data_IF_441725503905
#
_entry.id   IF_441725503905
#
_cell.length_a   1.000
_cell.length_b   1.000
_cell.length_c   1.000
_cell.angle_alpha   90.00
_cell.angle_beta   90.00
_cell.angle_gamma   90.00
#
_symmetry.space_group_name_H-M   'P 1'
#
loop_
_entity.id
_entity.type
_entity.pdbx_description
1 polymer ?
#
# COMPACT_ATOMS: atom_id res chain seq x y z
N UNK A 1 95.92 6.28 33.04
CA UNK A 1 94.88 7.20 33.87
C UNK A 1 93.96 7.97 32.56
N UNK A 2 93.25 7.89 32.76
CA UNK A 2 91.38 8.27 32.17
C UNK A 2 90.88 7.49 31.85
N UNK A 3 89.54 7.32 32.92
CA UNK A 3 88.44 6.77 32.83
C UNK A 3 87.51 7.30 31.82
N UNK A 4 87.05 6.51 30.40
CA UNK A 4 85.91 7.43 30.00
C UNK A 4 84.62 6.43 29.95
N UNK A 5 83.59 6.91 30.74
CA UNK A 5 82.68 6.71 31.09
C UNK A 5 81.35 6.29 29.29
N UNK A 6 81.06 5.26 29.05
CA UNK A 6 80.19 5.12 27.58
C UNK A 6 79.06 4.93 28.50
N UNK A 7 77.85 6.37 28.92
CA UNK A 7 76.43 6.29 28.87
C UNK A 7 75.52 5.34 27.62
N UNK A 8 74.98 4.43 27.87
CA UNK A 8 74.10 3.50 27.12
C UNK A 8 72.86 4.15 27.04
N UNK A 9 72.21 4.79 25.99
CA UNK A 9 70.58 4.82 26.15
C UNK A 9 69.95 4.09 25.75
N UNK A 10 69.37 3.32 26.35
CA UNK A 10 68.16 2.08 25.83
C UNK A 10 67.29 3.07 26.09
N UNK A 11 66.45 3.10 24.14
CA UNK A 11 65.43 3.53 23.93
C UNK A 11 64.55 2.54 23.98
N UNK A 12 63.31 2.58 25.31
CA UNK A 12 61.99 1.63 24.93
C UNK A 12 61.15 1.87 23.74
N UNK A 13 60.90 1.13 22.91
CA UNK A 13 59.82 1.19 21.96
C UNK A 13 58.82 0.82 22.60
N UNK A 14 58.07 1.38 22.77
CA UNK A 14 56.57 0.74 23.43
C UNK A 14 55.88 0.83 22.26
N UNK A 15 56.08 -0.34 21.53
CA UNK A 15 54.79 -1.02 20.30
C UNK A 15 53.32 -0.78 21.12
N UNK A 16 52.92 0.01 20.68
CA UNK A 16 50.99 0.06 20.99
C UNK A 16 50.46 -0.80 20.19
N UNK A 17 50.38 -2.43 21.11
CA UNK A 17 48.98 -3.08 20.19
C UNK A 17 47.81 -2.44 20.70
N UNK A 18 47.51 -1.95 19.15
CA UNK A 18 45.77 -1.35 19.11
C UNK A 18 45.30 -2.78 18.51
N UNK A 19 44.83 -3.40 19.82
CA UNK A 19 43.83 -4.79 19.78
C UNK A 19 42.78 -4.31 18.76
N UNK A 20 42.69 -4.80 17.76
CA UNK A 20 41.19 -4.68 16.76
C UNK A 20 40.48 -5.38 17.35
N UNK A 21 39.37 -5.03 17.99
CA UNK A 21 38.25 -5.01 18.89
C UNK A 21 37.31 -5.81 17.57
N UNK A 22 37.21 -6.75 16.92
CA UNK A 22 36.05 -7.43 16.27
C UNK A 22 35.28 -6.32 16.47
N UNK A 23 34.57 -5.42 15.52
CA UNK A 23 33.57 -5.22 15.49
C UNK A 23 32.25 -6.30 15.28
N UNK A 24 32.14 -6.50 16.52
CA UNK A 24 30.57 -7.97 16.47
C UNK A 24 29.44 -7.14 15.55
N UNK A 25 29.78 -7.42 14.25
CA UNK A 25 28.46 -7.10 13.27
C UNK A 25 27.10 -7.64 13.81
N UNK A 26 26.66 -6.06 13.87
CA UNK A 26 25.25 -6.08 14.90
C UNK A 26 23.99 -7.16 13.92
N UNK A 27 23.44 -7.66 14.82
CA UNK A 27 22.35 -8.96 14.39
C UNK A 27 21.38 -7.92 13.24
N UNK A 28 21.19 -8.91 12.24
CA UNK A 28 20.32 -8.23 11.13
C UNK A 28 19.18 -7.87 11.65
N UNK A 29 18.37 -6.89 10.72
CA UNK A 29 16.97 -6.16 10.87
C UNK A 29 16.55 -7.01 10.56
N UNK A 30 15.62 -8.42 11.09
CA UNK A 30 14.76 -8.93 10.60
C UNK A 30 13.27 -8.43 10.59
N UNK A 31 12.79 -8.48 9.03
CA UNK A 31 11.54 -7.94 9.19
C UNK A 31 10.65 -8.92 8.38
N UNK A 32 9.34 -9.13 8.93
CA UNK A 32 8.53 -9.74 8.57
C UNK A 32 7.39 -9.74 7.43
N UNK A 33 7.72 -9.95 6.22
CA UNK A 33 6.28 -9.84 5.41
C UNK A 33 5.12 -10.70 5.42
N UNK A 34 4.07 -10.38 5.39
CA UNK A 34 3.11 -10.82 5.54
C UNK A 34 2.21 -10.80 4.36
N UNK A 35 2.21 -11.21 3.49
CA UNK A 35 1.15 -11.22 2.38
C UNK A 35 0.37 -12.32 1.25
N UNK A 36 -0.64 -12.21 -0.11
CA UNK A 36 -0.80 -13.73 -0.60
C UNK A 36 0.70 -13.52 -1.57
N UNK A 37 0.88 -15.10 -1.61
CA UNK A 37 2.10 -15.37 -2.05
C UNK A 37 1.39 -16.53 -3.34
N UNK A 38 0.21 -16.81 -3.45
CA UNK A 38 -0.27 -17.75 -3.86
C UNK A 38 -1.74 -17.67 -4.00
N UNK A 39 -2.49 -18.53 -5.12
CA UNK A 39 -4.07 -18.55 -5.42
C UNK A 39 -3.95 -16.56 -6.53
N UNK A 40 -5.36 -16.55 -6.56
CA UNK A 40 -6.12 -15.27 -7.19
C UNK A 40 -5.34 -14.22 -7.28
N UNK A 41 -4.80 -13.73 -5.99
CA UNK A 41 -4.03 -12.71 -5.51
C UNK A 41 -2.54 -12.80 -5.60
N UNK A 42 -1.50 -13.44 -5.83
CA UNK A 42 -0.55 -13.98 -6.22
C UNK A 42 0.63 -12.93 -6.29
N UNK A 43 -0.29 -12.00 -7.32
CA UNK A 43 0.65 -10.52 -8.00
C UNK A 43 0.54 -9.90 -6.91
N UNK A 44 -0.19 -9.69 -5.93
CA UNK A 44 -0.08 -8.72 -4.61
C UNK A 44 1.33 -9.37 -3.79
N UNK A 45 1.57 -10.52 -3.26
CA UNK A 45 2.88 -10.53 -2.73
C UNK A 45 3.80 -10.20 -3.64
N UNK A 46 3.99 -10.68 -5.01
CA UNK A 46 5.14 -10.73 -5.96
C UNK A 46 5.55 -9.24 -5.87
N UNK A 47 4.10 -7.79 -6.04
CA UNK A 47 4.70 -6.78 -6.17
C UNK A 47 5.39 -6.28 -4.94
N UNK A 48 4.89 -6.98 -3.48
CA UNK A 48 5.36 -6.16 -2.29
C UNK A 48 6.76 -6.75 -2.23
N UNK A 49 7.40 -8.06 -2.71
CA UNK A 49 8.66 -8.42 -2.80
C UNK A 49 9.13 -7.60 -3.86
N UNK A 50 8.81 -7.45 -4.73
CA UNK A 50 9.53 -6.82 -6.46
C UNK A 50 9.71 -4.82 -5.26
N UNK A 51 8.85 -4.53 -4.65
CA UNK A 51 9.14 -3.31 -4.15
C UNK A 51 10.03 -2.98 -2.67
N UNK A 52 10.45 -4.44 -2.07
CA UNK A 52 11.00 -4.68 -0.94
C UNK A 52 12.42 -4.32 -1.73
N UNK A 53 12.60 -5.40 -2.28
CA UNK A 53 13.68 -5.96 -3.46
C UNK A 53 14.55 -4.34 -3.89
N UNK A 54 13.50 -3.82 -4.70
CA UNK A 54 14.10 -2.91 -5.33
C UNK A 54 14.66 -1.66 -4.12
N UNK A 55 14.22 -1.22 -3.12
CA UNK A 55 14.58 -0.80 -1.87
C UNK A 55 16.04 -1.47 -1.50
N UNK A 56 16.10 -2.49 -1.34
CA UNK A 56 17.20 -2.86 -0.32
C UNK A 56 18.54 -3.16 -1.35
N UNK A 57 17.88 -3.23 -2.89
CA UNK A 57 18.97 -3.05 -4.05
C UNK A 57 19.69 -1.75 -3.84
N UNK A 58 19.05 -0.83 -4.00
CA UNK A 58 19.56 0.59 -3.63
C UNK A 58 20.05 0.99 -2.70
N UNK A 59 20.03 0.40 -1.67
CA UNK A 59 20.94 0.13 -0.28
C UNK A 59 22.18 -0.73 0.20
N UNK A 60 22.23 -1.57 -0.78
CA UNK A 60 23.01 -2.59 -0.86
C UNK A 60 23.15 -3.45 0.42
N UNK A 61 21.54 -3.89 0.57
CA UNK A 61 20.87 -4.88 1.71
C UNK A 61 20.41 -4.60 3.05
N UNK A 62 20.84 -3.24 3.24
CA UNK A 62 21.00 -2.46 4.31
C UNK A 62 20.16 -1.50 4.82
N UNK A 63 19.72 -1.53 6.14
CA UNK A 63 19.06 -0.21 6.90
C UNK A 63 19.91 0.01 8.34
N UNK A 64 20.26 1.51 8.21
CA UNK A 64 20.86 2.12 9.31
C UNK A 64 22.39 1.17 9.63
N UNK A 65 22.52 0.76 8.36
CA UNK A 65 24.68 0.19 9.29
C UNK A 65 24.47 -1.38 9.00
N UNK A 66 23.13 -2.10 9.57
CA UNK A 66 22.63 -3.16 9.41
C UNK A 66 22.16 -4.02 8.73
N UNK A 67 22.30 -5.31 8.18
CA UNK A 67 22.11 -6.05 7.14
C UNK A 67 20.35 -6.44 7.28
N UNK A 68 19.89 -6.66 6.40
CA UNK A 68 18.28 -6.72 6.47
C UNK A 68 17.76 -8.06 5.99
N UNK A 69 16.97 -8.61 6.90
CA UNK A 69 16.27 -10.32 6.75
C UNK A 69 15.26 -10.33 6.23
N UNK A 70 14.31 -10.16 4.78
CA UNK A 70 13.13 -10.37 4.89
C UNK A 70 12.19 -11.96 5.10
N UNK A 71 11.81 -11.88 5.73
CA UNK A 71 11.21 -13.43 6.11
C UNK A 71 9.62 -12.89 5.25
N UNK A 72 9.22 -13.53 4.13
CA UNK A 72 8.22 -13.74 3.48
C UNK A 72 7.04 -14.70 3.94
N UNK A 73 5.85 -14.69 4.48
CA UNK A 73 4.57 -15.53 4.52
C UNK A 73 3.64 -15.16 3.62
N UNK A 74 3.13 -16.23 3.35
CA UNK A 74 1.88 -16.08 2.41
C UNK A 74 0.53 -16.73 3.15
N UNK A 75 -0.55 -16.15 3.14
CA UNK A 75 -1.66 -16.14 3.64
C UNK A 75 -2.36 -16.69 2.79
N UNK A 76 -2.37 -16.77 1.12
CA UNK A 76 -3.43 -17.46 0.26
C UNK A 76 -4.41 -16.51 0.18
N UNK A 77 -4.76 -15.67 0.82
CA UNK A 77 -5.73 -14.20 0.25
C UNK A 77 -6.16 -14.01 2.13
N UNK A 78 -7.66 -13.52 1.94
CA UNK A 78 -8.26 -13.43 2.90
C UNK A 78 -8.21 -14.42 4.45
N UNK A 79 -7.58 -14.53 4.81
CA UNK A 79 -7.76 -15.66 5.78
C UNK A 79 -7.43 -15.11 7.18
N UNK A 80 -7.67 -14.84 8.17
CA UNK A 80 -7.53 -14.11 9.24
C UNK A 80 -6.63 -15.03 10.15
N UNK A 81 -7.04 -16.25 10.66
CA UNK A 81 -6.16 -16.93 11.04
C UNK A 81 -5.43 -17.40 11.02
N UNK A 82 -5.13 -17.63 9.68
CA UNK A 82 -3.44 -17.93 9.21
C UNK A 82 -2.92 -16.59 9.53
N UNK A 83 -3.14 -15.62 8.93
CA UNK A 83 -2.54 -14.32 9.37
C UNK A 83 -2.31 -14.23 10.86
N UNK A 84 -3.04 -14.64 11.36
CA UNK A 84 -2.57 -14.73 12.71
C UNK A 84 -1.55 -15.60 13.56
N UNK A 85 -1.71 -16.83 13.29
CA UNK A 85 -0.63 -17.71 13.41
C UNK A 85 0.76 -17.47 12.76
N UNK A 86 0.65 -17.08 11.47
CA UNK A 86 1.93 -16.33 10.81
C UNK A 86 2.67 -15.39 11.71
N UNK A 87 2.00 -14.56 11.67
CA UNK A 87 2.18 -13.45 13.00
C UNK A 87 3.06 -13.47 13.88
N UNK A 88 2.70 -14.49 14.98
CA UNK A 88 2.50 -15.30 16.51
C UNK A 88 4.43 -16.34 16.13
N UNK A 89 4.14 -17.17 14.58
CA UNK A 89 5.44 -17.34 14.25
C UNK A 89 6.35 -16.46 14.09
N UNK A 90 6.34 -15.29 13.31
CA UNK A 90 7.27 -14.29 13.05
C UNK A 90 7.58 -13.91 14.22
N UNK A 91 6.85 -13.48 15.25
CA UNK A 91 7.08 -12.89 16.59
C UNK A 91 8.38 -13.58 17.56
N UNK A 92 7.55 -14.72 17.63
CA UNK A 92 8.00 -16.11 18.87
C UNK A 92 9.53 -16.18 17.97
N UNK A 93 9.37 -17.56 16.90
CA UNK A 93 10.18 -18.18 16.46
C UNK A 93 11.27 -17.22 15.62
N UNK A 94 11.18 -16.52 14.63
CA UNK A 94 12.15 -15.96 14.12
C UNK A 94 12.66 -14.64 14.71
N UNK A 95 11.82 -14.12 15.44
CA UNK A 95 12.55 -12.85 16.28
C UNK A 95 12.38 -11.53 15.46
N UNK A 96 11.08 -11.54 14.85
CA UNK A 96 11.09 -9.82 13.66
C UNK A 96 11.34 -8.96 14.58
N UNK A 97 11.85 -8.11 14.09
CA UNK A 97 12.18 -6.82 15.34
C UNK A 97 10.56 -5.88 14.17
N UNK A 98 10.09 -5.87 13.36
CA UNK A 98 9.42 -5.34 12.34
C UNK A 98 8.44 -6.16 11.63
N UNK A 99 6.96 -5.88 11.30
CA UNK A 99 5.97 -6.64 10.04
C UNK A 99 5.70 -5.38 9.65
N UNK A 100 5.72 -6.39 7.94
CA UNK A 100 5.02 -5.42 7.01
C UNK A 100 3.93 -6.07 6.25
N UNK A 101 3.41 -5.18 4.83
CA UNK A 101 2.77 -6.07 4.02
C UNK A 101 1.18 -5.95 4.47
N UNK A 102 0.46 -7.34 4.62
CA UNK A 102 -0.86 -7.19 5.02
C UNK A 102 -1.53 -6.32 3.88
N UNK A 103 -2.14 -7.35 3.10
CA UNK A 103 -3.22 -6.62 1.46
C UNK A 103 -4.19 -6.85 2.20
N UNK A 104 -4.86 -7.87 3.01
CA UNK A 104 -6.20 -7.79 3.10
C UNK A 104 -6.33 -6.94 4.51
N UNK A 105 -7.93 -6.37 4.76
CA UNK A 105 -8.24 -5.92 6.09
C UNK A 105 -8.43 -6.77 7.15
N UNK A 106 -9.03 -7.73 6.78
CA UNK A 106 -9.22 -9.44 7.60
C UNK A 106 -7.78 -9.80 8.74
N UNK A 107 -6.67 -9.95 7.78
CA UNK A 107 -5.91 -10.27 8.04
C UNK A 107 -5.03 -9.25 8.90
N UNK A 108 -5.02 -7.84 8.21
CA UNK A 108 -4.33 -6.65 9.19
C UNK A 108 -5.40 -6.82 10.59
N UNK A 109 -6.27 -6.64 11.05
CA UNK A 109 -6.51 -6.93 12.16
C UNK A 109 -6.86 -7.81 12.55
N UNK A 110 -6.48 -9.15 12.16
CA UNK A 110 -6.11 -10.39 12.84
C UNK A 110 -4.66 -9.84 13.76
N UNK A 111 -3.79 -9.43 12.73
CA UNK A 111 -2.17 -9.16 13.09
C UNK A 111 -1.90 -7.91 13.70
N UNK A 112 -3.01 -6.86 13.72
CA UNK A 112 -2.88 -5.58 14.45
C UNK A 112 -2.90 -6.43 15.92
N UNK A 113 -4.22 -6.86 16.42
CA UNK A 113 -3.89 -7.64 17.88
C UNK A 113 -2.81 -8.59 18.39
N UNK A 114 -1.85 -8.99 17.29
CA UNK A 114 -1.09 -9.67 18.08
C UNK A 114 0.54 -9.11 17.91
N UNK A 115 0.52 -7.78 17.09
CA UNK A 115 1.14 -6.54 17.24
C UNK A 115 1.06 -5.68 18.49
N UNK A 116 0.43 -5.36 18.86
CA UNK A 116 -0.11 -4.63 20.10
C UNK A 116 0.03 -5.77 21.53
N UNK A 117 -0.10 -6.65 21.33
CA UNK A 117 0.46 -7.30 22.61
C UNK A 117 1.95 -7.86 22.57
N UNK A 118 3.10 -8.24 21.46
CA UNK A 118 4.06 -8.25 21.50
C UNK A 118 4.91 -7.03 21.21
N UNK A 119 3.73 -5.55 21.40
CA UNK A 119 4.41 -4.76 20.98
C UNK A 119 5.20 -3.99 19.82
N UNK A 120 5.10 -4.73 18.65
CA UNK A 120 5.84 -4.98 17.39
C UNK A 120 5.39 -4.19 16.43
N UNK A 121 5.95 -3.20 15.66
CA UNK A 121 5.52 -2.23 14.81
C UNK A 121 4.95 -2.55 13.74
N UNK A 122 4.35 -2.79 12.83
CA UNK A 122 3.54 -2.75 12.04
C UNK A 122 3.00 -1.70 11.06
N UNK A 123 3.60 -1.94 9.56
CA UNK A 123 3.40 -0.83 8.71
C UNK A 123 2.88 -1.42 7.65
N UNK A 124 1.04 -1.12 7.29
CA UNK A 124 0.36 -1.85 6.53
C UNK A 124 0.80 -1.49 4.72
N UNK A 125 0.77 -2.40 4.12
CA UNK A 125 1.24 -2.07 2.66
C UNK A 125 -0.39 -1.63 1.68
N UNK A 126 -1.20 -1.99 2.18
CA UNK A 126 -2.25 -2.18 1.11
C UNK A 126 -3.37 -2.15 1.82
N UNK A 127 -3.84 -2.84 2.72
CA UNK A 127 -5.29 -3.09 3.60
C UNK A 127 -5.61 -2.04 4.14
N UNK A 128 -7.30 -1.87 3.65
CA UNK A 128 -7.99 -0.16 3.43
C UNK A 128 -8.54 0.25 4.28
N UNK A 129 -9.23 -0.82 5.29
CA UNK A 129 -10.23 -0.33 6.10
C UNK A 129 -9.81 0.44 7.12
N UNK A 130 -10.86 1.55 7.73
CA UNK A 130 -10.53 2.83 7.92
C UNK A 130 -10.06 2.33 9.75
N UNK A 131 -10.47 1.36 10.06
CA UNK A 131 -10.32 1.02 11.20
C UNK A 131 -8.92 0.39 12.16
N UNK A 132 -8.07 -0.22 10.97
CA UNK A 132 -6.99 -0.76 11.49
C UNK A 132 -6.28 -0.27 12.28
N UNK A 133 -5.70 0.95 12.20
CA UNK A 133 -4.70 1.74 12.75
C UNK A 133 -5.40 2.02 14.17
N UNK A 134 -6.67 2.22 14.10
CA UNK A 134 -7.16 2.90 15.45
C UNK A 134 -7.71 1.39 16.11
N UNK A 135 -7.54 0.04 15.67
CA UNK A 135 -7.43 -1.11 16.58
C UNK A 135 -6.49 -1.51 17.51
N UNK A 136 -5.35 -0.83 16.92
CA UNK A 136 -4.12 -1.31 17.25
C UNK A 136 -3.35 -0.19 17.29
N UNK A 137 -2.33 0.54 18.03
CA UNK A 137 -1.33 1.06 18.47
C UNK A 137 0.20 0.96 17.94
N UNK A 138 -0.01 -0.16 17.56
CA UNK A 138 1.15 -0.49 17.01
C UNK A 138 1.19 -0.92 16.04
N UNK A 139 0.00 -0.49 15.17
CA UNK A 139 0.14 -0.47 13.40
C UNK A 139 0.08 0.90 12.63
N UNK A 140 0.89 1.59 11.72
CA UNK A 140 0.83 2.57 11.27
C UNK A 140 0.79 1.92 9.73
N UNK A 141 0.24 2.92 8.72
CA UNK A 141 -0.05 2.53 7.06
C UNK A 141 0.51 3.63 6.39
N UNK A 142 1.43 3.28 5.21
CA UNK A 142 1.94 4.19 4.43
C UNK A 142 0.94 3.94 2.76
N UNK A 143 -0.07 2.92 2.77
CA UNK A 143 -0.63 2.61 0.96
C UNK A 143 -1.84 4.10 1.26
N UNK A 144 -3.10 3.71 1.50
CA UNK A 144 -4.45 4.09 1.42
C UNK A 144 -5.75 3.73 2.38
N UNK A 145 -6.19 4.34 2.16
CA UNK A 145 -7.72 4.19 3.65
C UNK A 145 -8.45 4.05 2.05
N UNK A 146 -9.80 3.07 1.90
CA UNK A 146 -10.30 2.83 0.80
C UNK A 146 -11.34 4.36 0.55
N UNK A 147 -11.53 4.69 2.18
CA UNK A 147 -12.08 6.04 2.12
C UNK A 147 -11.98 7.16 1.36
N UNK A 148 -10.16 7.29 1.47
CA UNK A 148 -9.99 8.63 0.98
C UNK A 148 -9.84 8.13 -0.74
N UNK A 149 -10.31 7.66 -0.99
CA UNK A 149 -10.10 7.22 -2.50
C UNK A 149 -11.83 7.25 -2.98
N UNK A 150 -12.52 6.74 -2.45
CA UNK A 150 -13.98 7.08 -2.53
C UNK A 150 -14.82 8.27 -2.20
N UNK A 151 -14.40 8.85 -0.92
CA UNK A 151 -15.02 10.24 -0.81
C UNK A 151 -14.36 10.82 -1.93
N UNK A 152 -13.43 11.07 -2.40
CA UNK A 152 -12.63 12.51 -3.49
C UNK A 152 -14.04 11.78 -4.97
N UNK A 153 -14.00 10.27 -5.32
CA UNK A 153 -14.79 9.78 -6.20
C UNK A 153 -15.71 10.43 -6.69
N UNK A 154 -16.51 10.48 -5.15
CA UNK A 154 -17.93 10.99 -5.15
C UNK A 154 -18.14 12.53 -5.34
N UNK A 155 -16.86 13.60 -4.60
CA UNK A 155 -16.86 14.65 -4.57
C UNK A 155 -16.58 14.70 -6.68
N UNK A 156 -15.97 14.50 -7.25
CA UNK A 156 -15.99 14.45 -8.71
C UNK A 156 -17.17 14.10 -9.51
N UNK A 157 -17.47 13.12 -9.26
CA UNK A 157 -18.92 12.69 -9.56
C UNK A 157 -20.15 14.17 -9.48
N UNK A 158 -19.87 14.69 -8.47
CA UNK A 158 -21.03 15.94 -7.87
C UNK A 158 -20.35 17.16 -9.05
N UNK A 159 -19.10 17.49 -9.01
CA UNK A 159 -18.92 18.42 -9.71
C UNK A 159 -18.89 18.27 -11.24
N UNK A 160 -19.07 16.90 -11.76
CA UNK A 160 -19.69 17.01 -13.12
C UNK A 160 -21.04 16.70 -13.36
N UNK A 161 -22.12 17.29 -12.49
CA UNK A 161 -22.80 17.29 -12.30
C UNK A 161 -23.97 16.03 -12.44
N UNK A 162 -23.32 15.04 -11.60
CA UNK A 162 -24.14 13.76 -11.53
C UNK A 162 -24.82 14.00 -10.21
N UNK A 163 -25.96 13.42 -10.31
CA UNK A 163 -26.98 13.72 -8.85
C UNK A 163 -27.57 12.31 -8.45
N UNK A 164 -27.57 11.30 -9.21
CA UNK A 164 -27.72 9.53 -8.85
C UNK A 164 -26.48 8.99 -9.27
N UNK A 165 -26.69 7.76 -8.10
CA UNK A 165 -25.78 7.05 -8.13
C UNK A 165 -26.10 5.82 -7.91
N UNK A 166 -25.76 4.85 -8.23
CA UNK A 166 -26.13 3.36 -7.54
C UNK A 166 -24.70 2.73 -7.31
N UNK A 167 -24.43 1.89 -5.86
CA UNK A 167 -23.14 1.49 -5.28
C UNK A 167 -23.28 -0.06 -5.78
N UNK A 168 -21.83 -0.72 -5.94
CA UNK A 168 -21.29 -1.90 -6.30
C UNK A 168 -20.54 -2.51 -5.44
N UNK A 169 -20.06 -3.35 -4.37
CA UNK A 169 -18.83 -3.22 -3.54
C UNK A 169 -18.94 -5.04 -3.62
N UNK A 170 -17.78 -5.29 -3.05
CA UNK A 170 -17.44 -6.25 -2.64
C UNK A 170 -17.65 -6.80 -1.18
N UNK A 171 -18.37 -7.34 -1.15
CA UNK A 171 -18.69 -7.76 0.55
C UNK A 171 -17.62 -8.28 1.64
N UNK A 172 -17.04 -7.38 2.23
CA UNK A 172 -16.07 -7.33 2.96
C UNK A 172 -15.40 -5.78 3.44
N UNK A 173 -14.64 -6.14 4.75
CA UNK A 173 -14.27 -4.91 5.79
C UNK A 173 -14.45 -3.79 4.55
N UNK A 174 -13.54 -3.47 3.49
CA UNK A 174 -13.13 -2.45 2.93
C UNK A 174 -14.09 -2.08 1.71
N UNK A 175 -15.16 -2.94 1.68
CA UNK A 175 -16.18 -2.46 0.43
C UNK A 175 -17.35 -1.98 1.52
N UNK A 176 -17.83 -2.09 2.22
CA UNK A 176 -18.21 -1.57 3.59
C UNK A 176 -17.61 0.04 3.56
N UNK A 177 -16.41 -0.01 3.52
CA UNK A 177 -15.81 1.34 3.94
C UNK A 177 -16.26 2.41 2.88
N UNK A 178 -15.80 1.52 1.67
CA UNK A 178 -16.23 2.03 0.47
C UNK A 178 -17.27 2.56 -0.23
N UNK A 179 -18.49 2.04 0.44
CA UNK A 179 -19.91 2.22 0.14
C UNK A 179 -19.85 3.42 0.91
N UNK A 180 -19.40 3.73 2.19
CA UNK A 180 -20.13 4.29 3.25
C UNK A 180 -19.71 5.44 3.06
N UNK A 181 -18.11 5.74 2.93
CA UNK A 181 -17.48 6.81 2.42
C UNK A 181 -18.48 8.13 1.46
N UNK A 182 -18.26 7.01 0.56
CA UNK A 182 -18.80 7.42 -1.24
C UNK A 182 -20.30 7.50 -1.04
N UNK A 183 -21.33 7.10 -0.09
CA UNK A 183 -22.65 7.62 -0.02
C UNK A 183 -22.49 8.64 1.16
N UNK A 184 -21.70 9.11 2.05
CA UNK A 184 -21.99 10.03 2.88
C UNK A 184 -21.25 11.04 1.85
N UNK A 185 -19.94 10.83 1.45
CA UNK A 185 -20.05 12.78 0.44
C UNK A 185 -20.58 12.64 -0.85
N UNK A 186 -20.97 11.95 -1.64
CA UNK A 186 -22.45 11.72 -2.33
C UNK A 186 -23.42 12.71 -1.41
N UNK A 187 -23.94 12.31 -0.74
CA UNK A 187 -24.76 13.13 -0.06
C UNK A 187 -25.23 14.27 0.27
N UNK A 188 -24.00 14.77 0.91
CA UNK A 188 -23.42 15.95 1.55
C UNK A 188 -23.48 16.69 0.74
N UNK A 189 -23.04 16.67 -0.57
CA UNK A 189 -23.32 17.34 -2.17
C UNK A 189 -24.51 17.12 -2.65
N UNK A 190 -25.50 16.72 -2.34
CA UNK A 190 -27.04 16.87 -2.59
C UNK A 190 -26.62 16.21 -3.58
N UNK A 191 -26.33 14.60 -3.81
CA UNK A 191 -26.32 13.43 -4.24
C UNK A 191 -27.50 12.13 -4.08
N UNK A 192 -28.06 11.62 -4.53
CA UNK A 192 -29.12 10.59 -4.36
C UNK A 192 -28.28 9.26 -4.80
N UNK A 193 -28.20 8.26 -3.68
CA UNK A 193 -28.43 6.92 -4.15
C UNK A 193 -29.47 6.68 -3.98
N UNK A 194 -29.35 5.86 -5.45
CA UNK A 194 -30.15 5.09 -5.63
C UNK A 194 -30.76 3.89 -5.54
N UNK A 195 -29.57 2.97 -5.45
CA UNK A 195 -29.57 1.30 -5.27
C UNK A 195 -28.23 1.09 -4.28
N UNK A 196 -27.97 0.03 -3.77
CA UNK A 196 -26.87 -0.57 -3.36
C UNK A 196 -26.88 -1.98 -3.73
N UNK A 197 -25.28 -2.86 -3.97
CA UNK A 197 -25.51 -4.13 -3.93
C UNK A 197 -24.10 -4.28 -3.15
N UNK A 198 -24.31 -5.24 -2.97
CA UNK A 198 -22.96 -6.23 -2.10
C UNK A 198 -22.50 -7.60 -3.20
N UNK A 199 -21.52 -7.59 -3.64
CA UNK A 199 -20.80 -9.14 -4.35
C UNK A 199 -20.04 -10.23 -3.56
N UNK A 200 -20.56 -11.08 -3.56
CA UNK A 200 -19.10 -12.03 -2.68
C UNK A 200 -17.45 -12.18 -3.62
N UNK A 201 -16.86 -12.41 -2.32
CA UNK A 201 -15.53 -12.19 -3.03
C UNK A 201 -15.25 -13.17 -3.62
N UNK A 202 -15.83 -14.65 -3.51
CA UNK A 202 -15.29 -15.68 -4.23
C UNK A 202 -16.64 -16.13 -5.70
N UNK A 203 -16.13 -15.95 -6.70
CA UNK A 203 -16.89 -16.29 -7.79
C UNK A 203 -18.59 -15.17 -8.17
N UNK A 204 -18.33 -14.42 -7.90
CA UNK A 204 -19.62 -13.53 -7.76
C UNK A 204 -20.46 -13.95 -9.51
N UNK A 205 -21.45 -14.32 -9.81
CA UNK A 205 -22.34 -13.96 -10.97
C UNK A 205 -22.70 -12.44 -11.27
N UNK A 206 -21.65 -11.55 -11.94
CA UNK A 206 -22.02 -10.37 -12.15
C UNK A 206 -23.31 -10.13 -13.32
N UNK A 207 -23.80 -11.19 -14.22
CA UNK A 207 -24.85 -10.74 -15.05
C UNK A 207 -26.16 -10.62 -14.18
N UNK A 208 -26.41 -11.18 -13.24
CA UNK A 208 -27.64 -10.84 -12.27
C UNK A 208 -27.58 -9.02 -11.42
N UNK A 209 -25.96 -9.27 -11.49
CA UNK A 209 -25.88 -7.81 -10.59
C UNK A 209 -26.16 -6.31 -11.86
N UNK A 210 -25.42 -6.78 -12.46
CA UNK A 210 -25.49 -5.97 -14.21
C UNK A 210 -27.10 -6.02 -14.46
N UNK A 211 -27.84 -6.88 -14.47
CA UNK A 211 -29.20 -6.57 -14.99
C UNK A 211 -29.89 -5.77 -14.15
N UNK A 212 -29.70 -6.06 -12.34
CA UNK A 212 -30.33 -5.38 -11.91
C UNK A 212 -29.92 -3.77 -11.82
N UNK A 213 -29.11 -3.31 -11.92
CA UNK A 213 -28.53 -2.36 -12.20
C UNK A 213 -29.37 -1.10 -13.32
N UNK A 214 -29.51 -2.36 -14.52
CA UNK A 214 -30.11 -1.86 -16.10
C UNK A 214 -31.33 -1.75 -15.68
N UNK A 215 -32.42 -2.48 -14.67
CA UNK A 215 -33.42 -2.23 -14.73
C UNK A 215 -33.67 -0.74 -13.98
N UNK A 216 -33.05 -0.64 -13.30
CA UNK A 216 -33.24 0.54 -11.96
C UNK A 216 -32.94 1.54 -13.21
N UNK A 217 -32.36 1.65 -14.11
CA UNK A 217 -31.91 3.01 -14.88
C UNK A 217 -31.20 3.86 -14.28
N UNK A 218 -30.23 4.01 -13.46
CA UNK A 218 -29.38 4.80 -12.44
C UNK A 218 -28.88 5.92 -13.36
N UNK A 219 -28.42 7.45 -13.24
CA UNK A 219 -27.89 7.85 -13.76
C UNK A 219 -26.26 7.43 -14.04
N UNK A 220 -25.75 6.48 -13.03
CA UNK A 220 -24.12 6.36 -12.38
C UNK A 220 -24.02 5.42 -11.52
N UNK A 221 -23.24 4.54 -12.10
CA UNK A 221 -22.38 3.35 -10.95
C UNK A 221 -21.11 4.01 -10.68
N UNK A 222 -20.83 4.11 -9.07
CA UNK A 222 -20.16 3.73 -8.23
C UNK A 222 -19.83 2.16 -7.87
N UNK A 223 -18.29 1.69 -8.36
CA UNK A 223 -18.24 0.17 -8.06
C UNK A 223 -16.20 -0.10 -7.18
N UNK A 224 -16.18 -1.08 -6.28
CA UNK A 224 -15.11 -1.05 -5.53
C UNK A 224 -15.14 -2.65 -4.95
N UNK A 225 -14.20 -3.23 -6.40
CA UNK A 225 -13.75 -4.77 -6.01
C UNK A 225 -11.83 -4.37 -5.61
N UNK A 226 -11.66 -5.41 -4.89
CA UNK A 226 -10.14 -5.43 -4.74
C UNK A 226 -9.77 -5.95 -6.23
N UNK A 227 -8.53 -5.54 -6.29
CA UNK A 227 -7.69 -5.99 -7.70
C UNK A 227 -7.64 -7.10 -7.80
N UNK A 228 -7.07 -7.49 -9.36
CA UNK A 228 -7.23 -8.78 -9.38
C UNK A 228 -8.39 -9.34 -10.49
N UNK A 229 -9.17 -10.04 -9.88
CA UNK A 229 -9.88 -11.02 -10.82
C UNK A 229 -11.53 -10.29 -10.96
N UNK A 230 -11.52 -9.45 -10.14
CA UNK A 230 -13.22 -8.92 -10.02
C UNK A 230 -13.14 -8.10 -11.07
N UNK A 231 -12.66 -7.17 -11.18
CA UNK A 231 -12.84 -5.75 -12.05
C UNK A 231 -13.17 -6.12 -13.50
N UNK A 232 -12.28 -6.54 -14.15
CA UNK A 232 -11.90 -7.05 -15.75
C UNK A 232 -13.27 -8.25 -15.29
N UNK A 233 -14.12 -8.92 -14.86
CA UNK A 233 -15.03 -9.88 -15.16
C UNK A 233 -16.34 -8.95 -14.86
N UNK A 234 -16.24 -7.77 -14.07
CA UNK A 234 -17.56 -7.33 -13.99
C UNK A 234 -17.25 -6.56 -15.14
N UNK A 235 -16.11 -5.78 -15.38
CA UNK A 235 -16.47 -4.82 -16.86
C UNK A 235 -16.45 -5.38 -18.08
N UNK A 236 -15.96 -6.75 -18.02
CA UNK A 236 -16.60 -7.39 -19.47
C UNK A 236 -18.36 -7.51 -19.53
N UNK A 237 -18.91 -8.17 -18.36
CA UNK A 237 -20.29 -8.16 -18.11
C UNK A 237 -21.28 -6.73 -18.69
N UNK A 238 -20.40 -5.84 -17.72
CA UNK A 238 -20.70 -4.67 -17.93
C UNK A 238 -21.04 -3.97 -19.81
N UNK A 239 -20.06 -4.28 -20.48
CA UNK A 239 -20.11 -3.88 -21.62
C UNK A 239 -20.71 -4.82 -22.22
N UNK A 240 -20.91 -6.14 -22.18
CA UNK A 240 -21.76 -7.17 -23.12
C UNK A 240 -23.17 -6.95 -22.41
N UNK A 241 -23.76 -6.08 -21.33
CA UNK A 241 -24.91 -5.88 -21.02
C UNK A 241 -25.60 -4.40 -22.23
N UNK A 242 -24.28 -3.82 -22.59
CA UNK A 242 -25.10 -2.25 -23.37
C UNK A 242 -25.18 -1.33 -22.31
N UNK A 243 -24.22 -1.73 -21.35
CA UNK A 243 -24.39 -0.20 -20.07
C UNK A 243 -24.55 0.78 -20.32
N UNK A 244 -23.42 1.12 -21.58
CA UNK A 244 -22.96 2.32 -21.78
C UNK A 244 -23.66 3.09 -22.95
N UNK A 245 -24.55 2.07 -23.58
CA UNK A 245 -25.46 2.61 -24.79
C UNK A 245 -26.94 2.53 -24.20
N UNK A 246 -26.51 2.10 -22.89
CA UNK A 246 -28.03 2.75 -21.78
C UNK A 246 -28.33 3.78 -21.66
N UNK A 247 -26.58 4.60 -21.64
CA UNK A 247 -25.98 6.32 -20.69
C UNK A 247 -26.36 6.05 -19.54
N UNK A 248 -25.63 4.71 -18.82
CA UNK A 248 -25.10 4.74 -17.69
C UNK A 248 -23.94 5.11 -17.57
N UNK A 249 -23.23 5.55 -17.07
CA UNK A 249 -21.99 6.36 -16.40
C UNK A 249 -21.23 5.42 -15.46
N UNK A 250 -20.23 5.05 -15.55
CA UNK A 250 -19.25 3.85 -14.70
C UNK A 250 -17.86 4.66 -14.21
N UNK A 251 -18.03 4.57 -12.68
CA UNK A 251 -17.12 5.16 -12.07
C UNK A 251 -16.56 4.11 -11.14
N UNK A 252 -15.12 4.53 -10.64
CA UNK A 252 -14.46 3.80 -9.41
C UNK A 252 -13.57 3.71 -8.40
N UNK A 253 -13.45 2.85 -7.44
CA UNK A 253 -11.34 3.07 -6.81
C UNK A 253 -11.16 2.59 -7.70
N UNK A 254 -9.20 2.97 -7.46
CA UNK A 254 -8.41 2.95 -8.65
C UNK A 254 -8.21 1.11 -8.72
N UNK A 255 -7.88 0.47 -7.44
CA UNK A 255 -8.00 -1.64 -7.88
C UNK A 255 -8.76 -1.86 -9.17
N UNK A 256 -9.56 -1.34 -9.55
CA UNK A 256 -10.72 -1.42 -10.73
C UNK A 256 -9.63 -1.14 -12.00
N UNK A 257 -8.74 -0.49 -11.96
CA UNK A 257 -7.25 -0.65 -13.12
C UNK A 257 -5.89 -0.44 -12.46
N UNK A 258 -5.96 -1.37 -11.71
CA UNK A 258 -4.57 -1.84 -10.96
C UNK A 258 -3.98 -1.87 -12.63
N UNK A 259 -2.33 -1.14 -12.67
CA UNK A 259 -1.46 -0.92 -13.43
C UNK A 259 -0.66 -2.51 -13.81
N UNK A 260 -0.55 -3.01 -12.72
CA UNK A 260 -0.33 -4.65 -13.00
C UNK A 260 -1.29 -5.55 -13.91
N UNK A 261 -2.74 -4.86 -13.63
CA UNK A 261 -3.79 -6.45 -14.29
C UNK A 261 -4.27 -5.35 -15.59
N UNK A 262 -3.94 -3.98 -15.86
CA UNK A 262 -4.17 -2.85 -16.40
C UNK A 262 -4.65 -3.59 -17.85
N UNK A 263 -3.49 -4.17 -18.64
CA UNK A 263 -2.95 -4.41 -19.67
C UNK A 263 -3.65 -5.99 -20.15
N UNK A 264 -4.34 -6.85 -19.00
CA UNK A 264 -4.66 -7.84 -19.05
C UNK A 264 -6.31 -7.93 -19.59
N UNK A 265 -6.63 -6.69 -18.50
CA UNK A 265 -8.00 -6.23 -18.71
C UNK A 265 -8.68 -6.06 -19.99
N UNK A 266 -7.63 -4.98 -20.74
CA UNK A 266 -7.52 -4.71 -22.34
C UNK A 266 -8.74 -3.88 -22.20
N UNK A 267 -9.46 -3.71 -23.49
CA UNK A 267 -9.95 -2.20 -24.05
C UNK A 267 -11.61 -2.44 -22.87
N UNK A 268 -11.77 -3.26 -22.33
CA UNK A 268 -13.01 -3.37 -21.52
C UNK A 268 -13.03 -1.56 -20.21
N UNK A 269 -11.32 -1.53 -20.42
CA UNK A 269 -11.40 -1.13 -18.98
C UNK A 269 -11.36 0.53 -19.75
N UNK A 270 -11.12 1.09 -20.92
CA UNK A 270 -11.16 2.23 -21.90
C UNK A 270 -11.62 3.16 -21.31
N UNK A 271 -11.21 4.29 -21.22
CA UNK A 271 -12.22 5.56 -20.61
C UNK A 271 -12.55 5.53 -18.95
N UNK A 272 -12.71 4.38 -18.11
CA UNK A 272 -12.83 3.96 -17.03
C UNK A 272 -11.98 5.35 -16.25
N UNK A 273 -13.09 6.51 -15.65
CA UNK A 273 -12.64 6.94 -14.33
C UNK A 273 -12.56 6.48 -13.00
N UNK A 274 -11.51 6.60 -12.60
CA UNK A 274 -10.90 6.11 -11.10
C UNK A 274 -10.04 7.35 -10.22
N UNK A 275 -10.47 6.98 -8.80
CA UNK A 275 -9.89 8.33 -7.97
C UNK A 275 -8.64 6.94 -7.57
N UNK A 276 -7.71 7.13 -7.24
CA UNK A 276 -6.33 6.39 -6.61
C UNK A 276 -5.38 7.46 -6.32
N UNK A 277 -4.13 6.71 -5.55
CA UNK A 277 -3.02 7.65 -4.97
C UNK A 277 -1.90 7.65 -5.82
N UNK A 278 -2.00 6.68 -6.66
CA UNK A 278 -1.18 6.30 -7.83
C UNK A 278 -1.11 5.71 -9.06
N UNK A 279 -0.65 6.26 -10.00
CA UNK A 279 -0.60 5.51 -11.46
C UNK A 279 1.30 5.08 -11.59
N UNK A 280 1.06 4.40 -12.36
CA UNK A 280 2.69 3.64 -13.25
C UNK A 280 3.19 4.59 -14.09
N UNK A 281 1.93 6.01 -14.40
CA UNK A 281 2.61 6.90 -15.43
C UNK A 281 2.09 8.56 -14.55
N UNK A 282 2.18 8.45 -13.27
CA UNK A 282 2.51 9.21 -12.29
C UNK A 282 3.47 10.22 -13.14
N UNK A 283 3.35 11.69 -13.58
CA UNK A 283 4.82 12.38 -13.78
C UNK A 283 5.35 13.31 -12.51
N UNK A 284 6.28 12.20 -12.07
CA UNK A 284 7.61 13.17 -11.63
C UNK A 284 8.86 12.33 -11.61
N UNK A 285 9.92 13.08 -11.57
CA UNK A 285 11.43 12.44 -12.25
C UNK A 285 11.85 11.66 -11.14
N UNK A 286 10.88 11.50 -9.80
CA UNK A 286 11.64 10.51 -9.09
C UNK A 286 10.06 8.92 -9.17
N UNK A 287 9.14 8.68 -9.62
CA UNK A 287 8.79 7.74 -10.15
C UNK A 287 8.86 7.77 -11.75
N UNK A 288 9.54 8.50 -12.78
CA UNK A 288 10.53 8.06 -13.54
C UNK A 288 11.49 7.24 -13.49
N UNK A 289 12.73 7.47 -12.43
CA UNK A 289 13.65 6.86 -11.79
C UNK A 289 13.23 5.19 -10.98
N UNK A 290 12.17 5.46 -10.42
CA UNK A 290 11.33 4.01 -10.09
C UNK A 290 11.21 3.20 -10.87
N UNK A 291 10.49 3.59 -11.74
CA UNK A 291 9.37 3.20 -13.08
C UNK A 291 11.00 2.24 -13.47
N UNK A 292 11.53 3.22 -14.50
CA UNK A 292 13.15 2.81 -14.68
C UNK A 292 13.89 1.59 -14.00
N UNK A 293 14.08 1.83 -12.84
CA UNK A 293 14.64 1.15 -11.94
C UNK A 293 14.10 -0.20 -11.84
N UNK A 294 13.03 -0.27 -11.46
CA UNK A 294 12.38 -1.68 -11.64
C UNK A 294 12.08 -1.94 -12.71
N UNK A 295 11.91 -1.74 -13.97
CA UNK A 295 11.59 -2.55 -15.07
C UNK A 295 13.15 -3.00 -15.29
N UNK A 296 14.23 -2.60 -15.12
CA UNK A 296 15.36 -3.02 -14.95
C UNK A 296 15.82 -3.78 -13.90
N UNK A 297 15.41 -4.02 -13.10
CA UNK A 297 15.40 -5.36 -12.31
C UNK A 297 14.26 -6.48 -12.67
N UNK A 298 13.13 -5.97 -12.85
CA UNK A 298 11.73 -7.45 -12.70
C UNK A 298 11.04 -7.29 -13.75
N UNK A 299 12.42 -6.79 -15.21
CA UNK A 299 11.44 -6.58 -16.62
C UNK A 299 10.32 -5.96 -17.24
N UNK A 300 9.81 -5.70 -18.23
CA UNK A 300 8.83 -5.00 -18.93
C UNK A 300 7.62 -5.87 -18.52
N UNK A 301 7.30 -7.15 -18.12
CA UNK A 301 6.16 -8.05 -17.93
C UNK A 301 5.58 -7.88 -16.51
N UNK A 302 6.15 -7.57 -15.54
CA UNK A 302 6.01 -6.93 -14.56
C UNK A 302 6.18 -5.30 -14.04
N UNK A 303 4.98 -4.66 -14.58
CA UNK A 303 4.42 -3.81 -14.52
C UNK A 303 4.24 -2.77 -13.05
N UNK A 304 5.02 -2.09 -12.52
CA UNK A 304 4.74 -1.74 -10.80
C UNK A 304 3.74 -1.17 -10.86
N UNK A 305 3.01 -1.79 -9.72
CA UNK A 305 1.73 -1.34 -8.94
C UNK A 305 1.96 -0.25 -7.98
N UNK A 306 0.37 0.24 -7.60
CA UNK A 306 0.11 0.90 -6.12
C UNK A 306 0.90 -0.56 -4.88
N UNK A 307 0.53 -1.50 -4.96
CA UNK A 307 1.17 -2.71 -4.11
C UNK A 307 2.86 -2.19 -4.34
N UNK A 308 3.53 -2.63 -5.58
CA UNK A 308 5.36 -2.03 -5.31
C UNK A 308 5.52 -0.98 -4.53
N UNK A 309 5.06 0.49 -5.17
CA UNK A 309 5.37 1.38 -4.79
C UNK A 309 4.53 1.69 -3.35
N UNK A 310 3.57 1.07 -2.80
CA UNK A 310 3.16 0.79 -0.94
C UNK A 310 4.51 0.15 -0.55
N UNK A 311 5.29 -0.99 -0.93
CA UNK A 311 5.81 -1.56 0.07
C UNK A 311 7.38 -0.92 -0.24
N UNK A 312 7.76 0.07 -1.12
CA UNK A 312 8.91 0.81 -1.49
C UNK A 312 8.79 1.86 -0.69
N UNK A 313 7.45 2.58 -0.42
CA UNK A 313 7.32 3.48 0.65
C UNK A 313 7.24 2.84 2.31
N UNK A 314 6.65 1.79 2.94
CA UNK A 314 6.93 1.23 4.05
C UNK A 314 8.03 0.78 4.03
N UNK A 315 8.62 0.42 3.24
CA UNK A 315 10.54 0.16 3.95
C UNK A 315 10.97 1.30 3.80
N UNK A 316 10.70 2.68 3.27
CA UNK A 316 11.41 3.96 3.88
C UNK A 316 10.84 4.31 4.84
N UNK A 317 9.23 4.42 5.11
CA UNK A 317 8.97 4.39 6.59
C UNK A 317 9.73 3.64 7.43
N UNK A 318 10.04 2.19 7.49
CA UNK A 318 11.03 1.79 8.54
C UNK A 318 11.95 1.58 8.34
N UNK A 319 12.83 2.57 7.33
CA UNK A 319 14.55 2.97 7.79
C UNK A 319 14.29 3.96 8.69
N UNK A 320 13.34 4.92 8.08
CA UNK A 320 13.66 6.41 8.63
C UNK A 320 12.97 6.46 10.29
N UNK A 321 12.32 5.51 10.46
CA UNK A 321 11.92 4.96 12.03
C UNK A 321 13.05 4.07 12.57
N UNK A 322 13.87 3.24 11.84
CA UNK A 322 15.09 2.97 12.50
C UNK A 322 16.19 3.87 12.82
N UNK A 323 16.61 4.90 12.12
CA UNK A 323 17.55 5.66 12.58
C UNK A 323 17.37 6.53 13.51
N UNK A 324 15.57 7.17 13.34
CA UNK A 324 15.38 8.15 13.97
C UNK A 324 15.16 7.48 15.94
N UNK A 325 14.35 6.46 15.76
CA UNK A 325 14.48 5.70 17.02
C UNK A 325 16.08 4.77 18.00
N UNK A 326 16.53 4.73 16.78
CA UNK A 326 17.86 3.87 17.15
C UNK A 326 17.75 2.52 16.75
N UNK A 327 19.22 1.87 16.35
CA UNK A 327 19.28 0.41 16.05
C UNK A 327 18.32 -0.20 16.77
N UNK A 328 18.47 -0.40 18.06
CA UNK A 328 18.32 -1.47 19.22
C UNK A 328 16.79 -0.91 19.66
N UNK A 329 16.04 0.06 19.17
CA UNK A 329 14.76 0.66 19.52
C UNK A 329 13.73 -0.27 20.22
N UNK A 330 13.10 -0.35 21.02
CA UNK A 330 11.54 -0.93 20.95
C UNK A 330 10.71 -0.54 20.19
N UNK A 331 9.48 -1.12 20.08
CA UNK A 331 8.60 -1.43 19.27
C UNK A 331 7.55 0.18 19.02
N UNK A 332 7.64 0.34 20.73
CA UNK A 332 7.01 1.60 21.55
C UNK A 332 7.85 3.06 20.47
N UNK A 333 9.58 2.79 20.88
CA UNK A 333 10.00 3.75 19.84
C UNK A 333 10.13 3.85 18.68
N UNK A 334 9.98 2.70 17.79
CA UNK A 334 9.71 2.99 16.81
C UNK A 334 8.07 3.28 15.91
N UNK A 335 7.41 3.09 16.68
CA UNK A 335 5.83 3.54 16.45
C UNK A 335 6.01 4.96 16.95
N UNK A 336 6.59 5.49 17.59
CA UNK A 336 6.57 7.16 18.16
C UNK A 336 7.52 7.51 16.69
N UNK A 337 8.38 7.12 16.41
CA UNK A 337 9.56 7.72 15.42
C UNK A 337 8.48 7.95 13.51
N UNK A 338 7.42 6.81 13.79
CA UNK A 338 6.84 6.64 12.43
C UNK A 338 5.39 7.88 12.56
N UNK A 339 5.01 8.38 13.61
CA UNK A 339 4.57 9.28 14.20
C UNK A 339 4.71 11.26 12.99
N UNK A 340 3.66 11.76 12.30
CA UNK A 340 4.37 12.93 12.11
C UNK A 340 5.64 12.63 10.53
N UNK A 341 5.78 11.55 10.09
CA UNK A 341 7.14 11.30 9.39
C UNK A 341 6.71 11.83 8.03
N UNK A 342 7.34 12.11 7.19
CA UNK A 342 6.86 12.91 5.79
C UNK A 342 8.32 12.53 5.48
N UNK A 343 8.00 12.30 3.31
CA UNK A 343 8.95 11.83 2.58
C UNK A 343 7.93 11.91 1.63
N UNK A 344 9.33 12.55 0.57
CA UNK A 344 8.70 12.52 -0.79
C UNK A 344 8.79 11.12 -1.26
N UNK A 345 7.86 10.36 -2.02
CA UNK A 345 7.46 9.29 -2.67
C UNK A 345 7.72 9.30 -4.14
N UNK A 346 7.88 8.12 -4.76
CA UNK A 346 7.72 8.16 -6.21
C UNK A 346 6.03 9.03 -6.58
N UNK A 347 5.05 8.64 -5.57
CA UNK A 347 3.76 9.03 -5.90
C UNK A 347 3.13 10.06 -5.66
N UNK A 348 4.39 11.91 -4.68
CA UNK A 348 4.22 12.68 -4.64
C UNK A 348 4.48 12.46 -3.34
N UNK A 349 4.86 13.86 -2.12
CA UNK A 349 4.50 13.91 -0.89
C UNK A 349 3.57 13.01 -0.09
N UNK A 350 4.05 12.27 0.76
CA UNK A 350 3.43 11.58 1.88
C UNK A 350 3.51 12.14 3.41
N UNK A 351 2.98 12.22 3.97
CA UNK A 351 2.95 12.09 5.92
C UNK A 351 1.82 11.14 6.58
N UNK A 352 2.72 10.65 7.61
CA UNK A 352 2.10 9.55 8.67
C UNK A 352 1.51 10.43 9.64
N UNK A 353 -0.24 10.44 9.52
CA UNK A 353 -0.80 11.70 10.64
C UNK A 353 -0.53 11.25 11.73
N UNK A 354 0.07 11.76 12.59
CA UNK A 354 0.37 11.70 13.63
C UNK A 354 -0.29 10.74 15.12
N UNK A 355 -1.58 11.74 14.63
CA UNK A 355 -3.06 11.42 15.47
C UNK A 355 -3.27 9.41 15.18
N UNK A 356 -3.34 9.66 13.98
CA UNK A 356 -4.28 8.19 13.55
C UNK A 356 -3.23 7.49 12.85
N UNK A 357 -1.86 7.62 12.67
CA UNK A 357 -1.02 6.95 11.95
C UNK A 357 -1.47 6.38 10.89
N UNK A 358 -2.21 7.11 10.21
CA UNK A 358 -3.26 6.63 8.55
C UNK A 358 -1.95 7.95 7.92
N UNK A 359 -1.92 7.46 6.70
CA UNK A 359 -1.44 8.37 5.71
C UNK A 359 -2.27 9.45 5.12
N UNK A 360 -1.66 10.65 4.80
CA UNK A 360 -2.17 11.74 4.49
C UNK A 360 -1.01 11.91 3.39
N UNK A 361 -2.32 11.77 1.48
CA UNK A 361 -1.57 12.13 0.64
C UNK A 361 -2.62 12.74 -0.52
N UNK A 362 -1.64 13.19 -2.08
CA UNK A 362 -2.44 13.26 -2.90
C UNK A 362 -3.32 11.84 -2.97
N UNK A 363 -4.76 12.52 -3.56
CA UNK A 363 -5.64 11.38 -4.29
C UNK A 363 -5.65 11.94 -6.00
N UNK A 364 -5.58 10.85 -6.72
CA UNK A 364 -5.55 11.59 -8.36
C UNK A 364 -6.85 11.09 -8.78
N UNK A 365 -7.70 11.97 -9.62
CA UNK A 365 -8.77 11.23 -10.61
C UNK A 365 -7.79 11.02 -12.04
N UNK A 366 -8.53 9.84 -12.28
CA UNK A 366 -7.52 9.08 -13.35
C UNK A 366 -8.27 8.61 -14.53
N UNK A 367 -8.17 8.45 -15.43
CA UNK A 367 -8.93 8.13 -16.92
C UNK A 367 -7.80 7.24 -17.40
N UNK A 368 -8.42 5.57 -17.76
CA UNK A 368 -7.90 5.16 -18.91
C UNK A 368 -7.76 5.56 -19.94
N UNK A 369 -6.37 5.42 -20.63
CA UNK A 369 -6.56 6.03 -21.96
C UNK A 369 -5.14 4.78 -22.76
N UNK A 370 -5.67 4.65 -23.83
CA UNK A 370 -4.29 4.16 -24.61
C UNK A 370 -3.61 4.90 -25.00
N UNK A 371 -1.92 5.29 -24.41
CA UNK A 371 -0.86 6.00 -25.03
C UNK A 371 0.53 5.13 -25.67
N UNK A 372 0.66 4.98 -26.45
CA UNK A 372 1.80 4.40 -27.27
C UNK A 372 1.74 2.88 -27.63
N UNK A 373 0.48 2.71 -27.81
CA UNK A 373 -0.87 1.54 -28.12
C UNK A 373 -0.44 0.14 -26.59
N UNK A 374 -0.35 0.98 -25.40
CA UNK A 374 -1.12 0.80 -24.37
C UNK A 374 -2.22 1.29 -23.13
N UNK A 375 -2.24 0.68 -22.52
CA UNK A 375 -3.51 1.39 -21.20
C UNK A 375 -2.93 1.73 -20.71
N UNK A 376 -3.31 2.75 -20.61
CA UNK A 376 -2.26 3.71 -19.37
C UNK A 376 -3.39 4.29 -18.50
N UNK A 377 -3.36 5.08 -17.12
CA UNK A 377 -3.69 5.35 -16.14
C UNK A 377 -3.50 6.61 -15.95
N UNK A 378 -4.23 7.94 -16.96
CA UNK A 378 -3.84 9.12 -17.40
C UNK A 378 -4.26 10.02 -16.15
N UNK A 379 -3.78 10.65 -15.17
CA UNK A 379 -4.27 11.69 -13.99
C UNK A 379 -4.31 13.07 -15.02
N UNK A 380 -5.66 13.23 -13.86
CA UNK A 380 -6.03 14.68 -14.68
C UNK A 380 -6.65 15.79 -13.93
N UNK A 381 -7.34 15.35 -12.87
CA UNK A 381 -7.34 15.97 -11.97
C UNK A 381 -7.08 15.67 -10.13
N UNK A 382 -6.52 16.39 -9.41
CA UNK A 382 -6.44 15.71 -7.99
C UNK A 382 -7.15 16.40 -6.85
N UNK A 383 -6.87 15.63 -5.74
CA UNK A 383 -7.35 16.21 -4.33
C UNK A 383 -5.85 15.82 -3.21
N UNK A 384 -5.63 17.07 -3.15
CA UNK A 384 -4.59 17.27 -2.23
C UNK A 384 -4.92 17.06 -0.51
N UNK A 385 -3.58 16.26 -0.16
CA UNK A 385 -3.72 16.21 1.29
C UNK A 385 -4.85 15.43 2.10
N UNK A 386 -5.15 14.47 1.51
CA UNK A 386 -6.55 13.81 1.87
C UNK A 386 -6.17 13.01 3.07
N UNK A 387 -6.79 13.11 3.90
CA UNK A 387 -6.80 12.39 5.02
C UNK A 387 -7.96 11.50 5.16
N UNK A 388 -8.10 10.32 6.18
CA UNK A 388 -9.37 9.58 5.85
C UNK A 388 -10.31 10.33 6.50
N UNK A 389 -11.26 10.18 5.64
CA UNK A 389 -12.75 11.05 6.19
C UNK A 389 -13.64 10.64 7.47
N UNK A 390 -12.88 9.10 7.47
CA UNK A 390 -13.65 8.62 8.56
C UNK A 390 -13.43 8.89 9.93
N UNK A 391 -11.76 9.24 10.31
CA UNK A 391 -10.92 9.67 11.31
C UNK A 391 -11.06 11.47 11.43
N UNK A 392 -11.55 12.27 10.15
CA UNK A 392 -11.64 13.22 10.50
C UNK A 392 -13.03 14.20 11.69
N UNK A 393 -12.42 14.77 12.83
CA UNK A 393 -13.21 14.68 13.55
C UNK A 393 -13.98 16.57 13.43
N UNK A 394 -15.22 16.67 13.25
CA UNK A 394 -16.03 17.91 12.71
C UNK A 394 -15.78 18.74 13.85
#
# INVERSE_FOLDING_TARGET
MNLTRKTMLATLMAAGLTALVPAHAADPLKIGLIGTFSGPYADYGAQFDAGVKLFLKERGGKIAGRDVEVINKDTAGPAPDAAKRIAQELIVRDKVSVLTGLDFSPNAYAVGAIAAQAKIPTVVMNASSSAITTNSPFVARVSFTVQQVSAPMAQYMLKQGIKEAYTVVADYASGTDADTAFEKAFTAGGGKIVGKLRTPMANPDFSAYVQRIKDAKPQSVFFFFPSGVMPPAFLKVWKERGMEEAGIKLFATGEATDDSYLQATGDVALGLVTSHHYSYAHKSAKNEKFVKDFVAEFGTKMRPSYFAIAAYDAMTAIEAAVVKAGANASGEKMMEALKGLKFESPRGPIEIDAATRDIVQTVYIRKVEKVGGQLVNVEFDKFERVKDPAKETN
#
